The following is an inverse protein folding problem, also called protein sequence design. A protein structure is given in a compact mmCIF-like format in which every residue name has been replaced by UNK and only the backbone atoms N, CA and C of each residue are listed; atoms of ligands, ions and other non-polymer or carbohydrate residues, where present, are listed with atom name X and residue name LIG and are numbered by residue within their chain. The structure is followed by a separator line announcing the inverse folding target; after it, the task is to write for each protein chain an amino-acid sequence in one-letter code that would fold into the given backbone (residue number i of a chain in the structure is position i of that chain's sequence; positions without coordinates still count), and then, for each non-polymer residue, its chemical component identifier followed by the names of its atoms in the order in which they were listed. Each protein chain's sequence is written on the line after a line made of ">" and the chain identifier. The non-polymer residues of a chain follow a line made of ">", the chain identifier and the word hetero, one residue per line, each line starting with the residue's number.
data_IF_358874770410
#
_entry.id   IF_358874770410
#
_cell.length_a   1.000
_cell.length_b   1.000
_cell.length_c   1.000
_cell.angle_alpha   90.00
_cell.angle_beta   90.00
_cell.angle_gamma   90.00
#
_symmetry.space_group_name_H-M   'P 1'
#
loop_
_entity.id
_entity.type
_entity.pdbx_description
1 polymer ?
#
# COMPACT_ATOMS: atom_id res chain seq x y z
N UNK A 1 -20.18 -16.85 -8.85
CA UNK A 1 -20.21 -16.32 -7.17
C UNK A 1 -18.64 -15.53 -6.81
N UNK A 2 -17.46 -15.84 -7.42
CA UNK A 2 -16.80 -15.16 -7.19
C UNK A 2 -16.47 -13.12 -8.06
N UNK A 3 -17.04 -13.32 -9.02
CA UNK A 3 -16.97 -12.19 -9.79
C UNK A 3 -18.34 -11.05 -9.49
N UNK A 4 -19.32 -11.79 -8.95
CA UNK A 4 -20.58 -11.08 -8.12
C UNK A 4 -20.42 -10.39 -6.78
N UNK A 5 -19.31 -10.86 -6.06
CA UNK A 5 -18.50 -10.36 -4.73
C UNK A 5 -17.49 -9.66 -5.13
N UNK A 6 -17.18 -9.32 -6.25
CA UNK A 6 -15.68 -8.19 -6.87
C UNK A 6 -16.89 -7.13 -7.36
N UNK A 7 -17.50 -7.53 -7.67
CA UNK A 7 -18.43 -6.10 -8.17
C UNK A 7 -19.33 -5.42 -7.14
N UNK A 8 -19.40 -6.03 -6.24
CA UNK A 8 -19.92 -6.11 -4.80
C UNK A 8 -19.07 -5.20 -3.89
N UNK A 9 -17.74 -5.75 -4.28
CA UNK A 9 -16.49 -4.79 -2.94
C UNK A 9 -15.93 -3.71 -4.29
N UNK A 10 -16.61 -3.78 -5.37
CA UNK A 10 -15.60 -2.61 -5.93
C UNK A 10 -16.78 -0.98 -5.60
N UNK A 11 -18.32 -1.99 -5.89
CA UNK A 11 -18.97 -1.23 -5.33
C UNK A 11 -19.06 -0.57 -3.90
N UNK A 12 -18.76 -1.19 -2.96
CA UNK A 12 -18.31 -0.23 -1.80
C UNK A 12 -17.46 0.14 -1.61
N UNK A 13 -16.10 0.02 -2.42
CA UNK A 13 -15.03 0.74 -2.30
C UNK A 13 -15.11 2.07 -3.20
N UNK A 14 -16.32 1.85 -4.18
CA UNK A 14 -16.28 3.41 -5.07
C UNK A 14 -17.24 4.36 -3.95
N UNK A 15 -18.34 3.53 -3.39
CA UNK A 15 -18.76 4.41 -2.09
C UNK A 15 -18.01 4.87 -0.72
N UNK A 16 -16.95 4.60 -0.72
CA UNK A 16 -16.13 5.27 0.04
C UNK A 16 -15.90 6.67 -0.33
N UNK A 17 -16.89 7.63 0.23
CA UNK A 17 -16.07 9.04 -0.09
C UNK A 17 -15.47 9.09 1.35
N UNK A 18 -14.05 9.70 0.44
CA UNK A 18 -13.22 10.73 2.04
C UNK A 18 -13.84 12.13 2.12
N UNK A 19 -14.92 12.01 2.74
CA UNK A 19 -15.37 13.13 3.38
C UNK A 19 -14.35 13.91 4.15
N UNK A 20 -13.90 15.19 4.02
CA UNK A 20 -13.08 15.87 5.39
C UNK A 20 -14.27 16.01 6.24
N UNK A 21 -14.12 15.61 7.56
CA UNK A 21 -14.59 15.39 8.92
C UNK A 21 -15.47 14.46 9.15
N UNK A 22 -14.75 13.88 10.58
CA UNK A 22 -14.97 13.60 12.00
C UNK A 22 -16.35 12.93 12.10
N UNK A 23 -17.52 12.73 11.15
CA UNK A 23 -18.64 12.05 11.15
C UNK A 23 -18.45 10.57 11.40
N UNK A 24 -18.43 9.89 12.40
CA UNK A 24 -18.66 8.59 12.55
C UNK A 24 -19.72 8.26 12.67
N UNK A 25 -19.41 7.90 10.99
CA UNK A 25 -20.97 7.21 10.37
C UNK A 25 -21.38 5.85 10.72
N UNK A 26 -22.51 5.29 10.22
CA UNK A 26 -22.41 3.86 9.98
C UNK A 26 -22.28 3.26 9.32
N UNK A 27 -21.11 3.65 8.09
CA UNK A 27 -20.99 3.39 6.98
C UNK A 27 -19.32 3.06 7.27
N UNK A 28 -18.57 3.88 8.51
CA UNK A 28 -17.34 3.47 8.73
C UNK A 28 -17.11 2.15 9.29
N UNK A 29 -18.34 1.95 10.69
CA UNK A 29 -18.52 0.81 11.25
C UNK A 29 -18.77 -0.14 10.35
N UNK A 30 -19.96 -0.07 9.86
CA UNK A 30 -19.85 -1.48 8.27
C UNK A 30 -18.95 -1.34 7.62
N UNK A 31 -17.86 -0.79 7.39
CA UNK A 31 -16.30 -0.75 6.68
C UNK A 31 -15.25 -1.35 7.29
N UNK A 32 -15.70 -1.23 8.44
CA UNK A 32 -14.49 -1.87 9.56
C UNK A 32 -15.16 -3.28 9.79
N UNK A 33 -16.36 -3.49 10.39
CA UNK A 33 -16.67 -4.84 10.23
C UNK A 33 -16.72 -5.66 9.51
N UNK A 34 -16.69 -5.14 8.25
CA UNK A 34 -16.72 -5.90 6.78
C UNK A 34 -15.25 -6.25 7.03
N UNK A 35 -14.34 -5.57 6.81
CA UNK A 35 -12.85 -5.69 6.33
C UNK A 35 -12.21 -6.82 7.93
N UNK A 36 -13.20 -7.07 8.96
CA UNK A 36 -12.85 -8.02 9.77
C UNK A 36 -13.37 -9.61 9.14
N UNK A 37 -14.01 -9.60 8.69
CA UNK A 37 -14.91 -10.74 7.92
C UNK A 37 -14.17 -10.95 6.92
N UNK A 38 -13.66 -10.27 6.01
CA UNK A 38 -13.24 -10.32 5.20
C UNK A 38 -11.77 -11.28 5.18
N UNK A 39 -10.73 -10.36 6.56
CA UNK A 39 -9.40 -10.71 7.09
C UNK A 39 -10.11 -12.17 7.75
N UNK A 40 -10.99 -12.78 8.48
CA UNK A 40 -11.08 -13.87 8.91
C UNK A 40 -11.39 -15.19 7.79
N UNK A 41 -11.90 -14.85 6.80
CA UNK A 41 -12.14 -15.68 5.86
C UNK A 41 -10.71 -15.63 4.76
N UNK A 42 -9.67 -14.78 4.23
CA UNK A 42 -8.38 -14.78 3.21
C UNK A 42 -7.64 -15.71 4.75
N UNK A 43 -7.63 -15.50 6.14
CA UNK A 43 -7.03 -15.68 6.94
C UNK A 43 -6.97 -17.28 6.48
N UNK A 44 -8.11 -17.89 6.88
CA UNK A 44 -8.73 -19.49 6.79
C UNK A 44 -7.96 -19.75 5.05
N UNK A 45 -8.18 -19.14 4.17
CA UNK A 45 -8.04 -19.69 2.84
C UNK A 45 -6.61 -19.33 2.57
N UNK A 46 -5.47 -19.09 3.33
CA UNK A 46 -4.36 -18.87 3.21
C UNK A 46 -3.47 -19.94 4.41
N UNK A 47 -3.77 -20.19 5.17
CA UNK A 47 -3.72 -21.12 5.89
C UNK A 47 -4.01 -22.66 5.38
N UNK A 48 -5.32 -23.04 5.03
CA UNK A 48 -5.42 -23.56 3.82
C UNK A 48 -4.58 -23.93 2.71
N UNK A 49 -3.76 -23.08 2.18
CA UNK A 49 -3.37 -22.91 1.21
C UNK A 49 -1.79 -23.46 1.57
N UNK A 50 -1.22 -22.59 3.00
CA UNK A 50 -0.01 -23.24 4.08
C UNK A 50 -0.14 -24.61 3.72
N UNK A 51 -0.67 -25.01 4.75
CA UNK A 51 -0.90 -27.05 4.18
C UNK A 51 -1.14 -27.33 3.49
N UNK A 52 -2.04 -26.69 2.25
CA UNK A 52 -1.77 -27.63 0.89
C UNK A 52 -0.79 -28.14 0.04
N UNK A 53 0.33 -26.60 0.44
CA UNK A 53 1.32 -26.64 -0.18
C UNK A 53 2.91 -27.09 -0.02
N UNK A 54 2.60 -27.53 1.64
CA UNK A 54 3.89 -27.58 2.35
C UNK A 54 4.45 -26.62 2.69
N UNK A 55 5.00 -26.46 4.08
CA UNK A 55 5.19 -25.81 4.95
C UNK A 55 7.32 -25.17 4.69
N UNK A 56 8.02 -26.43 4.05
CA UNK A 56 9.35 -26.17 4.02
C UNK A 56 9.96 -27.07 3.05
N UNK A 57 9.14 -28.67 2.57
CA UNK A 57 10.00 -29.65 2.48
C UNK A 57 9.72 -30.57 1.25
N UNK A 58 9.33 -30.00 0.51
CA UNK A 58 8.91 -30.44 -1.18
C UNK A 58 9.66 -29.72 -2.55
N UNK A 59 10.35 -29.36 -3.31
CA UNK A 59 11.00 -28.80 -4.11
C UNK A 59 9.93 -28.10 -4.96
N UNK A 60 8.77 -27.91 -4.67
CA UNK A 60 7.85 -26.18 -4.71
C UNK A 60 7.82 -25.33 -4.09
N UNK A 61 9.01 -25.05 -2.90
CA UNK A 61 8.65 -23.95 -1.87
C UNK A 61 8.00 -22.73 -2.23
N UNK A 62 6.78 -22.85 -0.75
CA UNK A 62 5.89 -21.36 -0.78
C UNK A 62 6.87 -20.33 -0.75
N UNK A 63 7.78 -19.81 -0.37
CA UNK A 63 8.13 -18.31 -0.26
C UNK A 63 8.73 -18.55 -1.54
N UNK A 64 8.60 -19.26 -2.89
CA UNK A 64 9.60 -18.66 -3.90
C UNK A 64 8.09 -17.84 -4.38
N UNK A 65 7.12 -18.25 -3.93
CA UNK A 65 5.90 -16.82 -4.77
C UNK A 65 5.88 -15.61 -3.98
N UNK A 66 6.35 -14.51 -4.71
CA UNK A 66 5.98 -12.79 -3.75
C UNK A 66 4.72 -12.70 -3.21
N UNK A 67 3.95 -13.39 -3.76
CA UNK A 67 2.29 -13.46 -3.57
C UNK A 67 1.93 -14.02 -2.09
N UNK A 68 2.64 -15.00 -2.13
CA UNK A 68 2.03 -15.61 -0.37
C UNK A 68 3.06 -15.36 0.18
N UNK A 69 4.44 -14.61 0.16
CA UNK A 69 4.74 -13.77 1.24
C UNK A 69 3.98 -12.78 1.46
N UNK A 70 3.57 -11.70 0.87
CA UNK A 70 2.54 -10.64 1.10
C UNK A 70 1.66 -11.16 2.00
N UNK A 71 0.81 -11.86 1.79
CA UNK A 71 -0.19 -12.94 2.31
C UNK A 71 -0.40 -12.99 3.90
N UNK A 72 1.12 -13.66 3.64
CA UNK A 72 1.97 -14.12 5.21
C UNK A 72 2.15 -13.11 6.23
N UNK A 73 2.47 -11.77 5.71
CA UNK A 73 2.46 -10.36 5.93
C UNK A 73 1.37 -10.18 6.57
N UNK A 74 0.32 -10.03 5.66
CA UNK A 74 -0.94 -9.60 6.04
C UNK A 74 -1.38 -9.97 6.98
N UNK A 75 -1.31 -11.19 7.14
CA UNK A 75 -1.90 -12.05 8.05
C UNK A 75 -1.38 -11.90 9.19
N UNK A 76 0.09 -11.66 9.70
CA UNK A 76 0.57 -11.03 11.01
C UNK A 76 0.89 -9.80 11.30
N UNK A 77 0.30 -9.30 10.49
CA UNK A 77 0.06 -7.15 10.68
C UNK A 77 -1.15 -7.09 10.92
N UNK A 78 -2.65 -7.91 10.74
CA UNK A 78 -3.96 -8.27 10.96
C UNK A 78 -3.75 -8.68 12.69
N UNK A 79 -2.76 -10.17 13.11
CA UNK A 79 -2.95 -10.31 13.66
C UNK A 79 -2.39 -9.39 15.27
N UNK A 80 -1.21 -8.80 14.74
CA UNK A 80 -0.29 -8.08 15.91
C UNK A 80 -0.89 -6.90 16.13
N UNK A 81 -2.17 -5.84 15.23
CA UNK A 81 -3.09 -5.17 15.39
C UNK A 81 -4.08 -5.41 16.21
N UNK A 82 -4.24 -6.49 16.51
CA UNK A 82 -5.59 -7.16 17.28
C UNK A 82 -4.92 -7.55 18.83
N UNK A 83 -3.83 -8.46 19.40
CA UNK A 83 -2.81 -8.65 20.32
C UNK A 83 -2.49 -7.63 20.80
N UNK A 84 -1.76 -6.24 19.90
CA UNK A 84 -1.34 -4.97 20.70
C UNK A 84 -1.77 -4.27 20.25
N UNK A 85 -2.98 -3.83 20.95
CA UNK A 85 -3.59 -2.17 21.15
C UNK A 85 -2.43 -1.33 21.94
N UNK A 86 -1.98 -1.59 22.39
CA UNK A 86 -0.67 -1.06 23.63
C UNK A 86 0.33 -0.32 22.86
N UNK A 87 1.60 -1.22 21.28
CA UNK A 87 1.92 -0.69 20.80
C UNK A 87 1.82 0.42 20.39
N UNK A 88 3.55 1.70 20.08
CA UNK A 88 3.50 2.98 19.61
C UNK A 88 2.28 3.07 18.41
N UNK A 89 1.78 4.16 18.71
CA UNK A 89 0.65 4.35 17.39
C UNK A 89 1.20 4.63 16.58
N UNK A 90 2.27 4.96 15.83
CA UNK A 90 2.47 5.09 14.42
C UNK A 90 2.82 4.06 13.92
N UNK A 91 3.12 2.94 14.53
CA UNK A 91 3.39 1.62 14.02
C UNK A 91 1.71 0.87 13.69
N UNK A 92 1.36 1.38 14.80
CA UNK A 92 -0.35 0.61 14.20
C UNK A 92 -0.78 1.67 13.27
N UNK A 93 -0.68 2.83 13.14
CA UNK A 93 -1.15 3.68 12.08
C UNK A 93 -0.63 2.93 10.39
N UNK A 94 0.83 2.43 10.71
CA UNK A 94 1.34 2.30 9.33
C UNK A 94 0.31 0.30 9.20
N UNK A 95 0.34 -0.39 9.64
CA UNK A 95 -0.18 -1.28 9.69
C UNK A 95 -1.75 -1.07 9.11
N UNK A 96 -2.38 0.44 9.37
CA UNK A 96 -3.96 0.35 8.69
C UNK A 96 -3.15 0.40 7.06
N UNK A 97 -2.49 0.71 7.15
CA UNK A 97 -1.92 1.42 5.44
C UNK A 97 -1.53 0.03 4.70
N UNK A 98 -0.95 -1.16 5.06
CA UNK A 98 -1.31 -2.26 4.58
C UNK A 98 -2.42 -2.86 4.17
N UNK A 99 -4.15 -2.17 4.97
CA UNK A 99 -4.95 -3.07 5.01
C UNK A 99 -5.95 -3.24 3.66
N UNK A 100 -5.36 -2.07 2.43
CA UNK A 100 -6.00 -1.89 0.63
C UNK A 100 -4.73 -3.15 0.54
N UNK A 101 -3.56 -3.23 0.89
CA UNK A 101 -2.99 -4.32 0.16
C UNK A 101 -3.45 -6.12 0.08
N UNK A 102 -4.57 -6.02 0.87
CA UNK A 102 -5.27 -7.77 1.08
C UNK A 102 -5.90 -7.94 0.22
N UNK A 103 -6.57 -6.59 -0.44
CA UNK A 103 -7.74 -6.11 -1.88
C UNK A 103 -6.60 -7.08 -3.12
N UNK A 104 -5.26 -6.56 -3.13
CA UNK A 104 -4.31 -7.19 -4.06
C UNK A 104 -4.09 -8.56 -3.65
N UNK A 105 -3.92 -8.71 -2.76
CA UNK A 105 -3.58 -10.27 -2.94
C UNK A 105 -4.48 -11.06 -2.45
N UNK A 106 -5.89 -11.16 -2.63
CA UNK A 106 -7.18 -11.51 -2.44
C UNK A 106 -7.50 -11.72 -3.81
N UNK A 107 -7.40 -10.44 -4.93
CA UNK A 107 -8.13 -10.55 -6.13
C UNK A 107 -6.89 -11.03 -7.25
N UNK A 108 -6.52 -12.41 -7.85
CA UNK A 108 -6.14 -12.60 -9.14
C UNK A 108 -5.80 -11.79 -10.05
N UNK A 109 -7.15 -11.06 -10.37
CA UNK A 109 -7.42 -9.88 -10.87
C UNK A 109 -6.38 -8.56 -11.35
N UNK A 110 -6.13 -8.49 -9.67
CA UNK A 110 -5.28 -7.39 -9.32
C UNK A 110 -3.63 -7.63 -9.47
N UNK A 111 -3.78 -9.08 -8.75
CA UNK A 111 -1.95 -9.00 -9.26
C UNK A 111 -1.80 -9.42 -10.85
N UNK A 112 -2.55 -9.55 -11.30
CA UNK A 112 -2.22 -9.71 -13.01
C UNK A 112 -1.54 -8.32 -13.47
N UNK A 113 -2.50 -7.00 -12.94
CA UNK A 113 -2.84 -5.97 -13.38
C UNK A 113 -1.27 -5.35 -12.90
N UNK A 114 -0.93 -5.54 -11.97
CA UNK A 114 0.19 -4.72 -11.29
C UNK A 114 1.20 -5.84 -11.71
N UNK A 115 1.63 -7.24 -11.68
CA UNK A 115 2.42 -7.77 -12.81
C UNK A 115 3.10 -6.93 -13.85
N UNK A 116 2.20 -6.77 -14.65
CA UNK A 116 1.98 -6.22 -16.05
C UNK A 116 2.62 -4.58 -15.65
N UNK A 117 2.23 -3.97 -14.86
CA UNK A 117 2.85 -2.86 -14.58
C UNK A 117 3.79 -2.74 -14.05
N UNK A 118 4.43 -4.00 -13.14
CA UNK A 118 5.68 -3.76 -12.50
C UNK A 118 7.02 -4.44 -14.24
N UNK A 119 6.24 -4.87 -15.10
CA UNK A 119 6.75 -5.76 -15.99
C UNK A 119 6.89 -4.47 -17.22
N UNK A 120 6.25 -3.66 -17.15
CA UNK A 120 6.25 -1.89 -17.90
C UNK A 120 7.71 -0.89 -17.64
N UNK A 121 7.32 -0.74 -15.91
CA UNK A 121 8.19 -0.15 -15.15
C UNK A 121 9.51 -0.45 -15.54
N UNK A 122 10.69 -1.94 -15.43
CA UNK A 122 11.23 -2.57 -15.61
C UNK A 122 12.38 -1.85 -16.95
N UNK A 123 11.52 -2.16 -18.49
CA UNK A 123 12.72 -0.66 -18.87
C UNK A 123 12.66 0.98 -18.74
N UNK A 124 11.51 0.85 -18.44
CA UNK A 124 11.36 3.03 -17.91
C UNK A 124 12.55 2.96 -16.83
N UNK A 125 12.65 1.96 -16.04
CA UNK A 125 13.57 2.02 -14.79
C UNK A 125 14.78 2.35 -15.68
N UNK A 126 15.40 1.99 -17.05
CA UNK A 126 17.16 2.55 -17.37
C UNK A 126 16.50 3.65 -18.03
N UNK A 127 15.68 4.24 -18.35
CA UNK A 127 15.34 5.74 -18.90
C UNK A 127 15.32 6.45 -17.90
N UNK A 128 14.88 6.06 -16.60
CA UNK A 128 15.09 6.94 -15.46
C UNK A 128 16.00 6.82 -14.96
N UNK A 129 17.09 6.28 -14.89
CA UNK A 129 18.54 5.68 -14.77
C UNK A 129 19.37 7.55 -15.35
N UNK A 130 18.99 7.34 -16.70
CA UNK A 130 19.56 8.36 -17.20
C UNK A 130 19.14 9.35 -17.08
N UNK A 131 17.97 9.59 -17.02
CA UNK A 131 17.10 11.07 -16.06
C UNK A 131 17.76 11.53 -15.37
N UNK A 132 17.93 10.87 -14.17
CA UNK A 132 18.59 10.91 -12.78
C UNK A 132 19.93 11.46 -12.80
N UNK A 133 20.86 10.77 -13.66
CA UNK A 133 21.92 11.29 -13.69
C UNK A 133 22.15 13.04 -14.57
N UNK A 134 21.27 13.26 -15.45
CA UNK A 134 21.02 14.19 -16.03
C UNK A 134 20.31 15.16 -15.20
N UNK A 135 19.59 14.99 -14.10
CA UNK A 135 18.61 16.31 -13.37
C UNK A 135 19.88 16.06 -12.25
N UNK A 136 21.05 15.43 -11.90
CA UNK A 136 21.90 14.89 -11.16
C UNK A 136 23.30 16.04 -11.54
N UNK A 137 23.49 16.16 -12.74
CA UNK A 137 24.45 17.06 -13.94
C UNK A 137 23.76 18.30 -13.40
N UNK A 138 22.97 18.74 -13.62
CA UNK A 138 22.12 20.11 -13.60
C UNK A 138 22.13 20.66 -12.32
N UNK A 139 21.63 19.83 -11.39
CA UNK A 139 21.93 20.10 -9.90
C UNK A 139 23.07 20.42 -9.32
N UNK A 140 24.25 20.11 -9.60
CA UNK A 140 25.39 20.13 -9.18
C UNK A 140 25.93 21.35 -9.86
N UNK A 141 25.44 22.05 -11.23
CA UNK A 141 25.66 22.97 -11.72
C UNK A 141 24.69 24.29 -11.33
N UNK A 142 23.76 23.98 -10.89
CA UNK A 142 22.65 25.03 -10.38
C UNK A 142 22.96 25.26 -8.93
N UNK A 143 23.41 24.47 -8.28
CA UNK A 143 24.17 24.77 -6.78
C UNK A 143 25.63 25.25 -7.06
N UNK A 144 26.11 25.53 -7.81
CA UNK A 144 27.39 26.01 -8.29
C UNK A 144 27.37 27.60 -8.14
N UNK A 145 26.33 27.57 -9.31
CA UNK A 145 25.87 28.83 -9.81
C UNK A 145 24.81 29.68 -8.91
N UNK A 146 24.21 28.76 -8.16
CA UNK A 146 22.76 29.75 -7.91
C UNK A 146 22.89 29.87 -6.10
N UNK A 147 23.92 28.53 -5.32
CA UNK A 147 24.31 28.67 -3.86
C UNK A 147 24.39 29.82 -3.46
N UNK A 148 23.35 30.41 -2.32
CA UNK A 148 23.45 31.61 -1.87
C UNK A 148 22.90 32.58 -2.13
N UNK A 149 22.09 32.46 -3.64
CA UNK A 149 21.88 33.51 -4.41
C UNK A 149 20.22 34.07 -4.12
N UNK A 150 19.15 33.08 -3.27
CA UNK A 150 17.82 33.00 -3.34
C UNK A 150 17.68 33.46 -1.81
N UNK A 151 18.68 33.97 -0.81
CA UNK A 151 18.35 33.74 0.50
C UNK A 151 17.47 35.37 1.10
N UNK A 152 17.61 36.40 -0.10
CA UNK A 152 16.92 37.94 -0.16
C UNK A 152 16.32 37.90 -1.30
N UNK A 153 14.89 38.28 -0.07
CA UNK A 153 13.35 38.86 -0.77
C UNK A 153 12.98 39.82 0.01
N UNK A 154 12.42 41.06 -0.76
CA UNK A 154 12.56 41.89 -0.29
C UNK A 154 10.13 41.69 0.31
N UNK A 155 10.14 41.61 1.65
CA UNK A 155 8.83 41.59 2.20
C UNK A 155 8.83 43.24 2.66
N UNK A 156 6.90 43.72 1.48
CA UNK A 156 6.52 45.13 2.39
C UNK A 156 6.11 44.87 3.60
N UNK A 157 6.66 45.93 4.46
CA UNK A 157 6.31 46.20 5.68
C UNK A 157 5.17 46.99 5.82
N UNK A 158 4.18 47.20 4.84
CA UNK A 158 2.64 47.62 5.20
C UNK A 158 1.85 46.82 5.26
N UNK A 159 1.74 45.58 5.14
CA UNK A 159 1.17 44.58 5.96
C UNK A 159 1.00 44.10 6.80
N UNK A 160 2.04 44.63 7.94
CA UNK A 160 1.88 44.58 9.32
C UNK A 160 1.30 45.66 10.12
N UNK A 161 1.74 46.82 9.61
CA UNK A 161 1.42 47.29 10.60
C UNK A 161 -0.53 48.30 9.82
#
# INVERSE_FOLDING_TARGET
>A
MVLLTITANCVVLAMERHFPMNDKSRLTEALEQSEKYFLGIFCVEALLKITALGFVLNEGAYLRSIWNILDFIVVVTGLLAYILPNLNQPALRALRVLRPLKLVTGFESLQIVLKSIIRAMAPLLQIGLLLLFAITIFAIIGLEFYSGGFHMTCFDESKYF
#
